data_IF_792410456052
#
_entry.id   IF_792410456052
#
_cell.length_a   1.000
_cell.length_b   1.000
_cell.length_c   1.000
_cell.angle_alpha   90.00
_cell.angle_beta   90.00
_cell.angle_gamma   90.00
#
_symmetry.space_group_name_H-M   'P 1'
#
loop_
_entity.id
_entity.type
_entity.pdbx_description
1 polymer ?
#
# COMPACT_ATOMS: atom_id res chain seq x y z
N UNK A 1 -23.46 23.09 -2.84
CA UNK A 1 -24.57 24.70 -3.09
C UNK A 1 -24.50 26.00 -1.95
N UNK A 2 -24.16 26.69 -2.32
CA UNK A 2 -24.43 27.59 -0.94
C UNK A 2 -25.68 28.38 -1.01
N UNK A 3 -26.26 28.04 0.13
CA UNK A 3 -27.68 28.31 0.32
C UNK A 3 -27.91 29.17 0.03
N UNK A 4 -27.34 30.45 0.04
CA UNK A 4 -27.36 31.79 -0.56
C UNK A 4 -27.58 32.10 -2.37
N UNK A 5 -27.01 30.96 -2.77
CA UNK A 5 -27.15 30.26 -4.19
C UNK A 5 -28.61 30.13 -4.73
N UNK A 6 -29.31 29.04 -3.85
CA UNK A 6 -30.13 28.68 -4.59
C UNK A 6 -31.27 29.32 -3.71
N UNK A 7 -31.20 30.07 -2.58
CA UNK A 7 -32.03 31.17 -2.51
C UNK A 7 -32.75 32.05 -3.22
N UNK A 8 -31.10 33.05 -3.51
CA UNK A 8 -31.24 33.81 -4.71
C UNK A 8 -31.96 33.56 -6.06
N UNK A 9 -31.46 32.03 -6.19
CA UNK A 9 -32.10 31.56 -7.61
C UNK A 9 -33.88 31.74 -7.43
N UNK A 10 -33.93 31.02 -5.96
CA UNK A 10 -35.43 30.58 -5.89
C UNK A 10 -36.45 31.89 -5.88
N UNK A 11 -35.83 33.29 -5.77
CA UNK A 11 -36.04 34.59 -5.53
C UNK A 11 -36.41 35.12 -7.43
N UNK A 12 -35.10 34.95 -7.80
CA UNK A 12 -35.34 35.32 -9.40
C UNK A 12 -36.14 34.55 -9.93
N UNK A 13 -36.64 33.21 -10.09
CA UNK A 13 -37.66 32.08 -10.61
C UNK A 13 -39.08 33.23 -9.89
N UNK A 14 -38.97 33.15 -8.76
CA UNK A 14 -40.52 34.49 -8.10
C UNK A 14 -40.54 35.62 -9.14
N UNK A 15 -39.47 36.25 -9.36
CA UNK A 15 -39.59 37.82 -10.36
C UNK A 15 -40.09 37.52 -11.44
N UNK A 16 -39.48 35.95 -12.04
CA UNK A 16 -39.67 36.09 -13.46
C UNK A 16 -41.17 35.27 -13.78
N UNK A 17 -41.67 34.65 -13.02
CA UNK A 17 -43.04 33.67 -12.57
C UNK A 17 -43.52 33.92 -11.82
N UNK A 18 -44.19 34.54 -11.35
CA UNK A 18 -45.36 35.75 -9.81
C UNK A 18 -46.52 34.38 -9.73
N UNK A 19 -46.90 33.78 -10.05
CA UNK A 19 -47.18 32.90 -10.00
C UNK A 19 -46.99 30.92 -9.47
N UNK A 20 -45.30 31.36 -9.58
CA UNK A 20 -44.80 30.44 -8.80
C UNK A 20 -44.72 30.11 -7.10
N UNK A 21 -44.12 29.62 -6.45
CA UNK A 21 -43.81 29.25 -5.02
C UNK A 21 -42.50 29.37 -4.32
N UNK A 22 -41.82 30.02 -3.85
CA UNK A 22 -40.51 30.19 -3.67
C UNK A 22 -39.88 28.83 -3.02
N UNK A 23 -40.63 28.35 -2.42
CA UNK A 23 -40.84 26.91 -1.30
C UNK A 23 -40.66 25.61 -2.18
N UNK A 24 -41.15 25.79 -3.01
CA UNK A 24 -41.05 24.41 -4.29
C UNK A 24 -39.70 24.54 -4.59
N UNK A 25 -38.37 25.26 -4.87
CA UNK A 25 -37.60 25.51 -5.32
C UNK A 25 -36.28 25.81 -4.30
N UNK A 26 -36.55 26.23 -3.44
CA UNK A 26 -36.03 26.77 -1.98
C UNK A 26 -36.44 27.09 -0.53
N UNK A 27 -36.52 26.06 0.09
CA UNK A 27 -37.20 26.70 1.39
C UNK A 27 -35.84 26.00 2.74
N UNK A 28 -35.54 27.33 3.48
CA UNK A 28 -34.50 27.47 4.50
C UNK A 28 -35.27 26.98 5.81
N UNK A 29 -34.65 25.77 6.00
CA UNK A 29 -35.14 25.98 7.81
C UNK A 29 -34.13 26.48 8.76
N UNK A 30 -34.81 27.74 9.37
CA UNK A 30 -33.97 28.40 10.50
C UNK A 30 -33.67 27.25 12.00
N UNK A 31 -34.33 25.92 11.93
CA UNK A 31 -33.37 25.35 12.77
C UNK A 31 -32.92 24.42 12.03
N UNK A 32 -31.86 23.59 12.91
CA UNK A 32 -30.98 22.70 12.29
C UNK A 32 -31.34 21.31 11.39
N UNK A 33 -32.68 21.89 10.72
CA UNK A 33 -32.92 20.75 9.67
C UNK A 33 -32.30 21.02 8.39
N UNK A 34 -31.85 20.11 7.71
CA UNK A 34 -31.23 20.27 5.73
C UNK A 34 -32.47 21.23 5.11
N UNK A 35 -32.05 22.00 4.27
CA UNK A 35 -32.51 22.93 3.65
C UNK A 35 -33.64 22.18 2.47
N UNK A 36 -34.56 22.18 1.86
CA UNK A 36 -35.66 21.42 1.26
C UNK A 36 -36.13 22.30 -0.06
N UNK A 37 -36.38 21.64 -1.43
CA UNK A 37 -36.69 22.57 -2.66
C UNK A 37 -36.26 21.50 -3.79
N UNK A 38 -36.79 21.65 -5.01
CA UNK A 38 -36.36 21.26 -6.21
C UNK A 38 -34.89 21.33 -6.76
N UNK A 39 -34.47 22.36 -6.31
CA UNK A 39 -32.66 23.25 -6.38
C UNK A 39 -32.00 22.27 -5.60
N UNK A 40 -32.06 22.49 -4.05
CA UNK A 40 -31.17 21.57 -3.40
C UNK A 40 -31.23 19.85 -3.53
N UNK A 41 -32.25 19.22 -3.93
CA UNK A 41 -32.42 18.23 -4.19
C UNK A 41 -31.54 17.54 -5.34
N UNK A 42 -31.58 18.67 -6.94
CA UNK A 42 -31.03 18.46 -7.99
C UNK A 42 -29.68 18.37 -7.92
N UNK A 43 -29.12 19.29 -6.96
CA UNK A 43 -27.49 19.24 -6.31
C UNK A 43 -27.26 18.44 -6.42
N UNK A 44 -28.24 18.31 -4.42
CA UNK A 44 -27.59 16.43 -4.04
C UNK A 44 -27.46 15.00 -4.96
N UNK A 45 -28.29 15.33 -5.45
CA UNK A 45 -28.59 14.13 -6.03
C UNK A 45 -27.38 13.96 -7.46
N UNK A 46 -26.95 15.16 -8.03
CA UNK A 46 -26.23 15.00 -8.80
C UNK A 46 -24.70 14.77 -8.50
N UNK A 47 -24.71 15.72 -6.99
CA UNK A 47 -23.32 15.29 -6.18
C UNK A 47 -23.32 13.88 -5.55
N UNK A 48 -24.16 13.14 -5.70
CA UNK A 48 -24.51 11.50 -5.50
C UNK A 48 -23.77 11.16 -6.48
N UNK A 49 -24.29 11.63 -7.72
CA UNK A 49 -24.31 10.82 -9.10
C UNK A 49 -23.00 10.70 -8.93
N UNK A 50 -22.37 11.95 -9.12
CA UNK A 50 -20.71 12.46 -9.30
C UNK A 50 -19.80 10.93 -8.11
N UNK A 51 -20.46 11.19 -7.24
CA UNK A 51 -19.78 10.21 -6.18
C UNK A 51 -19.71 8.87 -6.49
N UNK A 52 -20.77 8.72 -6.81
CA UNK A 52 -21.18 7.07 -7.58
C UNK A 52 -20.12 7.23 -8.49
N UNK A 53 -19.99 7.64 -9.62
CA UNK A 53 -19.17 7.37 -11.24
C UNK A 53 -17.57 7.80 -10.67
N UNK A 54 -17.43 8.15 -9.26
CA UNK A 54 -16.16 8.66 -9.07
C UNK A 54 -15.48 9.97 -10.13
N UNK A 55 -16.34 10.97 -10.70
CA UNK A 55 -15.58 11.79 -10.85
C UNK A 55 -15.20 12.71 -9.94
N UNK A 56 -15.86 12.57 -8.45
CA UNK A 56 -15.71 13.68 -7.54
C UNK A 56 -15.42 12.83 -5.75
N UNK A 57 -14.44 12.86 -5.90
CA UNK A 57 -13.70 12.23 -4.71
C UNK A 57 -14.72 12.34 -3.72
N UNK A 58 -14.97 11.59 -2.54
CA UNK A 58 -15.25 11.88 -1.18
C UNK A 58 -13.86 11.73 -0.76
N UNK A 59 -14.12 12.47 0.36
CA UNK A 59 -12.71 13.31 1.51
C UNK A 59 -12.53 11.73 2.26
N UNK A 60 -13.08 10.61 2.00
CA UNK A 60 -12.60 9.31 2.61
C UNK A 60 -12.04 8.81 1.83
N UNK A 61 -11.71 8.91 0.57
CA UNK A 61 -10.95 8.40 -0.73
C UNK A 61 -9.90 9.45 -0.80
N UNK A 62 -9.75 10.75 -0.29
CA UNK A 62 -8.63 11.55 -0.31
C UNK A 62 -7.51 11.17 0.58
N UNK A 63 -7.94 10.82 1.36
CA UNK A 63 -7.39 10.04 2.85
C UNK A 63 -6.62 8.80 2.77
N UNK A 64 -7.43 8.14 2.24
CA UNK A 64 -7.14 6.36 1.76
C UNK A 64 -6.10 6.69 0.74
N UNK A 65 -6.32 7.35 -0.18
CA UNK A 65 -5.27 7.41 -1.50
C UNK A 65 -4.05 8.17 -0.67
N UNK A 66 -3.98 9.42 -0.30
CA UNK A 66 -2.97 9.70 0.67
C UNK A 66 -2.25 8.48 1.18
N UNK A 67 -2.51 8.04 2.35
CA UNK A 67 -2.09 7.34 3.34
C UNK A 67 -1.31 5.65 2.27
N UNK A 68 -2.12 5.36 1.26
CA UNK A 68 -1.30 4.17 0.20
C UNK A 68 -0.15 4.83 -0.43
N UNK A 69 0.16 6.05 -0.63
CA UNK A 69 1.27 6.70 -1.12
C UNK A 69 2.03 6.88 -0.23
N UNK A 70 1.47 7.63 0.90
CA UNK A 70 2.87 7.62 1.72
C UNK A 70 3.61 5.93 2.22
N UNK A 71 2.92 5.11 2.24
CA UNK A 71 3.33 3.81 3.04
C UNK A 71 4.22 3.54 1.31
N UNK A 72 3.98 3.66 0.29
CA UNK A 72 4.54 3.45 -0.98
C UNK A 72 6.06 4.12 -1.22
N UNK A 73 6.02 5.01 -1.12
CA UNK A 73 6.75 6.14 -0.95
C UNK A 73 8.08 6.01 -0.16
N UNK A 74 7.40 5.31 1.05
CA UNK A 74 8.34 5.52 2.28
C UNK A 74 8.39 4.23 2.54
N UNK A 75 8.44 2.97 1.83
CA UNK A 75 8.53 1.73 1.18
C UNK A 75 8.21 1.11 2.83
N UNK A 76 7.18 1.54 3.70
CA UNK A 76 7.03 0.88 4.72
C UNK A 76 6.69 -0.82 4.91
N UNK A 77 6.45 -1.51 3.93
CA UNK A 77 5.44 -2.30 4.26
C UNK A 77 6.66 -3.78 3.88
N UNK A 78 7.75 -3.15 2.96
CA UNK A 78 8.89 -3.78 2.99
C UNK A 78 9.96 -3.95 4.61
N UNK A 79 9.45 -2.59 5.24
CA UNK A 79 10.17 -2.82 6.51
C UNK A 79 9.43 -3.86 7.55
N UNK A 80 7.77 -3.55 7.63
CA UNK A 80 7.09 -3.64 8.17
C UNK A 80 7.04 -5.77 8.65
N UNK A 81 7.02 -5.96 6.57
CA UNK A 81 7.38 -7.50 6.21
C UNK A 81 8.45 -8.39 7.11
N UNK A 82 9.51 -7.53 6.93
CA UNK A 82 11.09 -7.73 7.48
C UNK A 82 10.35 -7.53 9.00
N UNK A 83 10.40 -7.00 10.04
CA UNK A 83 10.11 -7.29 11.70
C UNK A 83 8.81 -8.39 11.70
N UNK A 84 8.15 -8.36 10.95
CA UNK A 84 6.86 -9.80 10.93
C UNK A 84 7.79 -10.71 10.78
N UNK A 85 8.54 -10.63 9.16
CA UNK A 85 9.36 -12.49 9.61
C UNK A 85 10.20 -12.47 10.16
N UNK A 86 11.23 -11.55 11.26
CA UNK A 86 11.81 -11.48 12.18
C UNK A 86 11.51 -12.41 13.34
N UNK A 87 10.20 -11.66 13.52
CA UNK A 87 9.19 -11.99 15.13
C UNK A 87 9.12 -13.92 14.53
N UNK A 88 8.68 -14.34 13.70
CA UNK A 88 8.09 -15.36 13.46
C UNK A 88 9.23 -16.68 13.18
N UNK A 89 10.53 -15.96 12.77
CA UNK A 89 11.64 -16.79 12.90
C UNK A 89 12.52 -16.54 14.36
N UNK A 90 12.52 -16.01 15.61
CA UNK A 90 12.97 -15.58 16.88
C UNK A 90 11.99 -16.11 17.57
N UNK A 91 10.81 -16.03 17.62
CA UNK A 91 9.87 -16.15 18.74
C UNK A 91 10.54 -15.78 20.04
N UNK A 92 10.54 -14.29 19.76
CA UNK A 92 11.43 -13.93 21.51
C UNK A 92 10.47 -13.89 22.67
N UNK A 93 10.88 -14.08 23.46
CA UNK A 93 9.67 -13.70 25.03
C UNK A 93 9.07 -12.30 25.16
N UNK A 94 10.15 -11.12 24.65
CA UNK A 94 9.95 -10.03 24.67
C UNK A 94 9.72 -9.14 23.56
N UNK A 95 8.68 -9.76 22.47
CA UNK A 95 8.85 -8.98 20.77
C UNK A 95 8.87 -7.77 20.68
N UNK A 96 8.11 -6.93 21.75
CA UNK A 96 8.26 -5.04 21.66
C UNK A 96 9.98 -4.86 21.58
N UNK A 97 10.53 -5.80 23.30
CA UNK A 97 12.20 -4.95 23.05
C UNK A 97 12.48 -5.57 21.27
N UNK A 98 12.49 -7.08 21.48
CA UNK A 98 13.03 -7.47 20.40
C UNK A 98 13.09 -6.37 19.10
N UNK A 99 11.61 -5.83 18.55
CA UNK A 99 11.46 -4.97 17.47
C UNK A 99 12.12 -3.64 17.34
N UNK A 100 12.09 -3.17 18.73
CA UNK A 100 12.87 -1.96 19.13
C UNK A 100 14.73 -2.14 18.47
N UNK A 101 14.85 -3.56 18.79
CA UNK A 101 16.60 -3.25 18.94
C UNK A 101 16.91 -3.80 17.33
N UNK A 102 15.62 -4.25 16.61
CA UNK A 102 15.68 -4.52 15.14
C UNK A 102 15.81 -3.06 14.04
N UNK A 103 14.85 -2.61 14.73
CA UNK A 103 15.02 -1.11 14.03
C UNK A 103 16.08 -0.15 14.39
N UNK A 104 16.42 -0.08 15.74
CA UNK A 104 18.01 0.74 15.88
C UNK A 104 18.64 0.10 15.26
N UNK A 105 18.97 -1.24 15.00
CA UNK A 105 20.11 -1.68 13.68
C UNK A 105 19.65 -1.27 12.77
N UNK A 106 18.92 -1.39 12.07
CA UNK A 106 18.66 -0.60 11.41
C UNK A 106 18.88 0.51 10.69
N UNK A 107 18.76 1.72 11.86
CA UNK A 107 18.86 2.85 11.96
C UNK A 107 20.55 3.21 11.92
N UNK A 108 20.85 2.28 12.87
CA UNK A 108 22.45 2.32 12.45
C UNK A 108 22.96 2.05 11.53
N UNK A 109 22.64 1.12 10.50
CA UNK A 109 22.83 0.72 9.58
C UNK A 109 22.98 1.59 8.25
N UNK A 110 21.65 2.11 8.34
CA UNK A 110 21.57 3.41 7.18
C UNK A 110 22.22 4.77 7.67
N UNK A 111 22.58 4.98 8.84
CA UNK A 111 23.84 5.81 9.00
C UNK A 111 25.26 5.31 9.02
N UNK A 112 25.78 4.30 8.33
CA UNK A 112 27.31 3.72 8.28
C UNK A 112 27.34 3.10 9.31
N UNK A 113 26.42 3.17 10.31
CA UNK A 113 27.39 2.41 11.52
C UNK A 113 26.59 0.76 11.58
N UNK A 114 27.55 -0.40 11.67
CA UNK A 114 27.00 -2.00 12.09
C UNK A 114 26.79 -2.56 10.61
N UNK A 115 25.96 -3.42 10.85
CA UNK A 115 26.08 -4.66 9.97
C UNK A 115 24.36 -4.32 9.59
N UNK A 116 24.33 -5.22 8.17
CA UNK A 116 22.89 -5.32 7.45
C UNK A 116 22.05 -5.53 8.27
N UNK A 117 20.34 -5.37 8.53
CA UNK A 117 19.82 -6.71 8.87
C UNK A 117 19.32 -7.31 7.95
N UNK A 118 20.04 -8.57 8.24
CA UNK A 118 19.84 -9.79 7.86
C UNK A 118 18.64 -10.97 8.08
N UNK A 119 17.60 -11.54 7.38
CA UNK A 119 16.82 -12.43 7.71
C UNK A 119 17.32 -13.64 8.15
N UNK A 120 18.00 -13.87 6.80
CA UNK A 120 18.30 -15.00 6.89
C UNK A 120 20.14 -15.43 6.79
N UNK A 121 20.28 -16.59 8.00
CA UNK A 121 21.61 -16.91 8.14
C UNK A 121 22.40 -17.77 6.88
N UNK A 122 23.38 -18.01 6.67
CA UNK A 122 24.07 -18.33 5.15
C UNK A 122 23.10 -20.10 5.45
N UNK A 123 22.74 -20.80 6.70
CA UNK A 123 22.28 -22.36 6.80
C UNK A 123 21.00 -22.46 6.01
N UNK A 124 20.13 -20.97 6.49
CA UNK A 124 18.77 -21.02 6.07
C UNK A 124 18.97 -21.00 4.26
N UNK A 125 19.88 -20.32 4.13
CA UNK A 125 20.23 -20.07 2.55
C UNK A 125 20.56 -21.91 1.75
N UNK A 126 21.71 -22.17 2.59
CA UNK A 126 21.83 -23.60 2.13
C UNK A 126 20.55 -24.61 2.32
N UNK A 127 19.48 -24.64 3.25
CA UNK A 127 18.77 -25.18 3.28
C UNK A 127 17.80 -25.12 1.97
N UNK A 128 17.30 -23.77 1.97
CA UNK A 128 16.45 -23.52 0.58
C UNK A 128 17.29 -24.03 -0.73
N UNK A 129 18.67 -23.99 -1.18
CA UNK A 129 19.41 -24.33 -2.06
C UNK A 129 18.94 -25.75 -1.67
N UNK A 130 19.18 -26.55 -1.00
CA UNK A 130 18.75 -28.16 -0.87
C UNK A 130 17.94 -28.06 -1.14
N UNK A 131 16.57 -27.98 -0.52
CA UNK A 131 14.89 -27.81 -1.15
C UNK A 131 14.59 -27.56 -2.68
N UNK A 132 15.42 -27.09 -3.21
CA UNK A 132 15.52 -27.08 -5.00
C UNK A 132 16.44 -27.94 -5.55
N UNK A 133 17.76 -28.38 -5.07
CA UNK A 133 18.49 -29.33 -5.55
C UNK A 133 17.89 -30.63 -5.28
N UNK A 134 16.94 -31.09 -5.48
CA UNK A 134 15.80 -32.37 -5.53
C UNK A 134 16.76 -33.75 -5.85
N UNK A 135 18.16 -33.59 -7.08
CA UNK A 135 18.97 -34.79 -7.20
C UNK A 135 20.34 -34.89 -6.21
N UNK A 136 20.30 -33.97 -5.75
CA UNK A 136 21.63 -33.28 -4.65
C UNK A 136 22.46 -33.36 -5.65
N UNK A 137 22.57 -32.19 -6.73
CA UNK A 137 23.94 -32.62 -7.88
C UNK A 137 24.57 -31.97 -7.29
N UNK A 138 24.88 -30.74 -6.47
CA UNK A 138 24.77 -29.79 -5.85
C UNK A 138 24.84 -28.07 -6.57
N UNK A 139 24.77 -28.81 -7.86
CA UNK A 139 24.06 -27.30 -8.57
C UNK A 139 22.28 -26.95 -8.78
N UNK A 140 22.15 -25.52 -9.35
CA UNK A 140 20.77 -25.92 -9.33
C UNK A 140 20.57 -25.52 -10.85
N UNK A 141 19.58 -25.12 -11.72
CA UNK A 141 19.56 -24.53 -13.30
C UNK A 141 18.83 -23.15 -12.67
N UNK A 142 18.91 -22.29 -13.58
CA UNK A 142 18.19 -20.90 -13.77
C UNK A 142 16.63 -20.94 -12.99
N UNK A 143 15.62 -21.84 -13.61
CA UNK A 143 14.64 -21.63 -13.21
C UNK A 143 14.63 -21.86 -11.43
N UNK A 144 14.98 -23.26 -10.94
CA UNK A 144 14.98 -23.82 -9.54
C UNK A 144 16.07 -22.40 -8.89
N UNK A 145 16.94 -22.06 -9.35
CA UNK A 145 17.35 -20.35 -8.60
C UNK A 145 16.29 -18.90 -8.51
N UNK A 146 15.52 -19.29 -10.14
CA UNK A 146 14.71 -18.03 -9.44
C UNK A 146 13.26 -18.48 -8.46
N UNK A 147 13.05 -19.53 -8.59
CA UNK A 147 12.45 -20.34 -7.28
C UNK A 147 12.81 -20.49 -6.05
N UNK A 148 14.03 -20.40 -5.46
CA UNK A 148 14.68 -20.22 -4.37
C UNK A 148 14.73 -19.41 -3.87
N UNK A 149 14.92 -18.05 -4.83
CA UNK A 149 14.99 -16.40 -4.56
C UNK A 149 13.40 -16.11 -4.66
N UNK A 150 12.17 -16.95 -4.76
CA UNK A 150 11.24 -16.65 -5.13
C UNK A 150 10.36 -17.17 -3.30
N UNK A 151 11.58 -18.55 -2.65
CA UNK A 151 10.78 -19.06 -1.40
C UNK A 151 11.88 -18.32 -1.08
N UNK A 152 12.71 -17.19 -0.62
CA UNK A 152 13.32 -15.86 0.12
C UNK A 152 12.17 -14.82 0.41
N UNK A 153 11.51 -14.81 -0.37
CA UNK A 153 10.32 -13.56 -0.40
C UNK A 153 10.91 -12.55 -1.27
N UNK A 154 11.54 -12.66 -2.24
CA UNK A 154 12.32 -11.72 -3.12
C UNK A 154 11.37 -12.04 -4.73
N UNK A 155 10.97 -10.74 -5.12
CA UNK A 155 10.48 -10.66 -6.40
C UNK A 155 11.63 -10.76 -7.57
N UNK A 156 11.19 -10.74 -8.62
CA UNK A 156 11.94 -11.06 -10.08
C UNK A 156 12.65 -9.94 -9.88
N UNK A 157 12.37 -8.38 -9.27
CA UNK A 157 13.23 -7.31 -9.31
C UNK A 157 13.91 -7.08 -8.42
N UNK A 158 13.84 -7.98 -7.58
CA UNK A 158 14.76 -7.79 -6.18
C UNK A 158 16.12 -8.78 -6.14
N UNK A 159 16.37 -9.57 -7.39
CA UNK A 159 17.42 -10.08 -7.72
C UNK A 159 18.06 -10.12 -8.61
N UNK A 160 19.30 -10.44 -8.94
CA UNK A 160 19.87 -10.48 -9.90
C UNK A 160 19.53 -11.91 -11.32
N UNK A 161 19.39 -11.45 -12.10
CA UNK A 161 18.52 -12.49 -13.12
C UNK A 161 19.46 -12.62 -14.31
N UNK A 162 20.57 -12.70 -13.90
CA UNK A 162 21.76 -13.07 -14.78
C UNK A 162 22.98 -13.61 -13.46
N UNK A 163 22.76 -14.50 -12.55
CA UNK A 163 23.41 -14.93 -11.60
C UNK A 163 24.64 -15.61 -12.62
N UNK A 164 26.27 -15.53 -11.71
CA UNK A 164 27.23 -16.78 -12.25
C UNK A 164 26.35 -17.57 -12.33
N UNK A 165 27.21 -18.61 -13.93
CA UNK A 165 26.65 -19.46 -14.20
C UNK A 165 28.13 -20.73 -14.45
N UNK A 166 28.38 -21.59 -13.72
CA UNK A 166 29.15 -22.39 -14.20
C UNK A 166 28.73 -23.94 -15.41
N UNK A 167 30.10 -24.33 -15.77
CA UNK A 167 29.12 -25.36 -17.04
C UNK A 167 28.02 -25.71 -16.75
N UNK A 168 27.23 -25.86 -18.32
CA UNK A 168 25.75 -26.11 -18.51
C UNK A 168 25.20 -25.25 -17.68
N UNK A 169 24.88 -24.08 -17.64
CA UNK A 169 23.99 -23.10 -17.31
C UNK A 169 24.17 -23.34 -15.92
N UNK A 170 24.21 -23.97 -14.73
CA UNK A 170 24.31 -24.60 -13.50
C UNK A 170 24.74 -23.42 -12.67
N UNK A 171 24.11 -22.99 -11.48
CA UNK A 171 24.37 -21.98 -10.74
C UNK A 171 24.99 -23.30 -9.25
N UNK A 172 25.88 -22.78 -8.90
CA UNK A 172 26.85 -23.64 -7.36
C UNK A 172 25.87 -22.94 -6.24
N UNK A 173 25.95 -24.16 -4.96
CA UNK A 173 25.26 -23.30 -3.53
C UNK A 173 26.38 -21.66 -3.35
N UNK A 174 27.37 -22.09 -3.69
CA UNK A 174 28.08 -20.86 -3.45
C UNK A 174 27.90 -19.85 -3.91
N UNK A 175 27.12 -19.10 -5.20
CA UNK A 175 26.93 -18.49 -5.85
C UNK A 175 25.69 -18.27 -5.63
N UNK A 176 24.71 -19.07 -5.60
CA UNK A 176 23.46 -18.97 -4.59
C UNK A 176 23.00 -17.83 -3.15
N UNK A 177 24.45 -18.89 -2.32
CA UNK A 177 24.57 -18.15 -1.34
C UNK A 177 24.92 -17.01 -0.90
N UNK A 178 25.87 -16.26 -2.15
CA UNK A 178 26.68 -14.84 -2.24
C UNK A 178 25.64 -13.80 -2.71
N UNK A 179 24.76 -14.31 -3.75
CA UNK A 179 23.89 -13.33 -4.05
C UNK A 179 22.64 -13.23 -3.64
N UNK A 180 21.88 -14.06 -2.80
CA UNK A 180 21.09 -13.97 -1.82
C UNK A 180 21.06 -13.55 -0.40
#
# INVERSE_FOLDING_TARGET
>A
MMVNFADFTGDQIISMFPSEVKDTYFMEYKSNKNPKGKLYSKFYNFMRFLKSTGLVTSNKNRNKQKAKLYIKEKNVMPLVNHLTSTLLLHEPDDPVAFLKLQVEDMINFRDHQGKPPILFKKDHLINVFKGVDYLNIGSIDLKQYFKAMNMLGLNENDFNKSPQVVENNRIECKIFVSEA
#
